data_IF_053023520234
#
_entry.id   IF_053023520234
#
_cell.length_a   1.000
_cell.length_b   1.000
_cell.length_c   1.000
_cell.angle_alpha   90.00
_cell.angle_beta   90.00
_cell.angle_gamma   90.00
#
_symmetry.space_group_name_H-M   'P 1'
#
loop_
_entity.id
_entity.type
_entity.pdbx_description
1 polymer ?
#
# COMPACT_ATOMS: atom_id res chain seq x y z
N UNK A 1 -1.87 6.02 -3.15
CA UNK A 1 -2.00 4.79 -2.49
C UNK A 1 -1.04 4.22 -1.63
N UNK A 2 -1.80 3.63 -0.83
CA UNK A 2 -0.72 2.84 0.24
C UNK A 2 -0.67 3.80 1.27
N UNK A 3 -1.29 3.97 2.51
CA UNK A 3 -0.87 4.58 3.58
C UNK A 3 -1.94 4.48 4.55
N UNK A 4 -1.17 4.97 6.18
CA UNK A 4 -2.05 4.36 7.38
C UNK A 4 -2.63 5.60 8.18
N UNK A 5 -3.45 5.98 7.87
CA UNK A 5 -4.10 7.72 7.80
C UNK A 5 -5.43 7.30 8.77
N UNK A 6 -5.71 6.26 9.11
CA UNK A 6 -6.79 5.88 9.96
C UNK A 6 -6.97 5.95 11.10
N UNK A 7 -7.43 6.79 12.51
CA UNK A 7 -6.53 6.75 13.88
C UNK A 7 -7.39 5.59 14.34
N UNK A 8 -5.60 4.80 15.20
CA UNK A 8 -6.20 4.18 15.95
C UNK A 8 -6.37 2.58 15.66
N UNK A 9 -6.62 2.70 14.26
CA UNK A 9 -6.57 0.74 13.82
C UNK A 9 -5.88 0.24 13.55
N UNK A 10 -4.42 0.79 13.50
CA UNK A 10 -3.15 0.44 13.58
C UNK A 10 -1.62 1.21 14.04
N UNK A 11 -0.99 0.50 13.50
CA UNK A 11 0.47 1.48 13.77
C UNK A 11 0.56 2.10 13.42
N UNK A 12 -0.18 2.94 12.77
CA UNK A 12 -0.55 4.50 11.99
C UNK A 12 -0.23 5.67 12.85
N UNK A 13 -1.71 6.58 11.97
CA UNK A 13 -1.75 7.75 12.55
C UNK A 13 -2.57 7.39 14.27
N UNK A 14 -2.36 7.67 15.60
CA UNK A 14 -3.45 7.45 16.55
C UNK A 14 -4.43 8.41 16.85
N UNK A 15 -4.51 9.66 16.34
CA UNK A 15 -5.56 10.82 16.89
C UNK A 15 -6.22 10.77 15.51
N UNK A 16 -7.08 11.57 15.08
CA UNK A 16 -7.54 12.69 14.42
C UNK A 16 -7.10 13.42 13.81
N UNK A 17 -6.16 14.19 14.85
CA UNK A 17 -5.66 15.45 14.72
C UNK A 17 -4.53 15.27 13.85
N UNK A 18 -3.64 14.20 14.10
CA UNK A 18 -2.51 13.43 13.20
C UNK A 18 -2.65 12.86 12.12
N UNK A 19 -4.03 12.38 11.73
CA UNK A 19 -4.65 12.15 10.68
C UNK A 19 -4.89 13.38 9.25
N UNK A 20 -5.32 14.36 10.05
CA UNK A 20 -5.97 15.94 9.01
C UNK A 20 -4.45 16.08 9.10
N UNK A 21 -2.91 16.24 9.91
CA UNK A 21 -1.86 16.68 9.97
C UNK A 21 -1.51 16.22 8.87
N UNK A 22 -1.58 14.68 8.65
CA UNK A 22 -0.80 13.93 7.33
C UNK A 22 -1.50 14.49 6.03
N UNK A 23 -2.55 13.71 6.27
CA UNK A 23 -3.24 15.03 4.67
C UNK A 23 -3.07 15.71 4.27
N UNK A 24 -3.11 16.90 5.29
CA UNK A 24 -2.56 18.05 4.89
C UNK A 24 -1.22 18.23 4.60
N UNK A 25 -0.30 17.81 5.01
CA UNK A 25 1.04 17.58 4.42
C UNK A 25 1.49 16.93 3.08
N UNK A 26 0.67 15.82 2.99
CA UNK A 26 0.85 14.94 1.81
C UNK A 26 -0.20 15.78 0.58
N UNK A 27 -1.11 16.51 0.70
CA UNK A 27 -2.11 17.41 -0.03
C UNK A 27 -0.92 18.55 -0.41
N UNK A 28 0.29 19.20 0.50
CA UNK A 28 1.13 20.50 -0.03
C UNK A 28 2.28 19.24 -0.86
N UNK A 29 2.19 18.33 -1.01
CA UNK A 29 3.44 17.57 -2.23
C UNK A 29 2.88 17.37 -3.39
N UNK A 30 1.19 17.96 -3.68
CA UNK A 30 0.73 17.52 -4.75
C UNK A 30 -0.50 16.26 -4.82
N UNK A 31 -0.63 15.79 -3.51
CA UNK A 31 -1.72 14.42 -3.25
C UNK A 31 -2.98 14.75 -3.63
N UNK A 32 -4.24 14.73 -4.28
CA UNK A 32 -4.99 15.53 -4.79
C UNK A 32 -6.14 14.17 -3.89
N UNK A 33 -6.04 12.81 -4.07
CA UNK A 33 -6.23 11.60 -3.67
C UNK A 33 -5.51 10.64 -3.12
N UNK A 34 -6.17 10.37 -1.99
CA UNK A 34 -5.23 9.19 -0.83
C UNK A 34 -6.11 7.90 -0.82
N UNK A 35 -5.34 6.65 -1.02
CA UNK A 35 -5.94 5.65 -0.26
C UNK A 35 -6.00 5.17 0.63
N UNK A 36 -5.97 4.81 1.77
CA UNK A 36 -5.47 4.94 3.08
C UNK A 36 -5.95 3.25 3.27
N UNK A 37 -4.83 2.23 3.49
CA UNK A 37 -4.46 0.75 3.39
C UNK A 37 -4.51 0.51 4.94
N UNK A 38 -5.39 0.67 6.35
CA UNK A 38 -5.07 -0.13 7.44
C UNK A 38 -4.53 -1.59 7.22
N UNK A 39 -3.95 -2.09 8.19
CA UNK A 39 -3.58 -3.42 8.63
C UNK A 39 -4.89 -4.16 8.45
N UNK A 40 -5.06 -5.70 7.76
CA UNK A 40 -5.80 -6.45 8.72
C UNK A 40 -5.09 -7.52 8.94
N UNK A 41 -5.01 -8.11 10.05
CA UNK A 41 -4.32 -9.49 10.79
C UNK A 41 -4.66 -9.68 11.79
N UNK A 42 -5.06 -11.51 11.87
CA UNK A 42 -5.83 -11.70 12.83
C UNK A 42 -5.27 -11.59 14.41
N UNK A 43 -3.88 -11.54 14.30
CA UNK A 43 -3.58 -11.31 16.03
C UNK A 43 -3.41 -9.79 16.39
N UNK A 44 -3.24 -8.96 15.56
CA UNK A 44 -2.62 -7.96 16.14
C UNK A 44 -2.93 -6.53 15.34
N UNK A 45 -4.19 -6.67 14.46
CA UNK A 45 -5.12 -5.73 13.86
C UNK A 45 -6.33 -6.42 13.04
N UNK A 46 -7.15 -6.77 14.31
CA UNK A 46 -8.40 -7.51 13.57
C UNK A 46 -9.64 -6.29 12.84
N UNK A 47 -9.00 -5.34 12.23
CA UNK A 47 -9.83 -5.01 11.64
C UNK A 47 -10.77 -5.79 10.94
N UNK A 48 -12.06 -4.74 10.48
CA UNK A 48 -13.10 -5.39 9.73
C UNK A 48 -13.17 -4.43 8.70
N UNK A 49 -13.86 -4.99 7.63
CA UNK A 49 -14.51 -4.13 6.60
C UNK A 49 -15.52 -2.90 7.04
N UNK A 50 -16.08 -2.94 8.23
CA UNK A 50 -16.71 -2.27 8.60
C UNK A 50 -16.74 -1.40 9.44
N UNK A 51 -15.64 -1.23 10.28
CA UNK A 51 -14.85 -0.51 10.96
C UNK A 51 -13.78 0.41 10.28
N UNK A 52 -13.13 -0.44 8.93
CA UNK A 52 -12.55 0.60 8.17
C UNK A 52 -12.98 1.52 7.63
N UNK A 53 -14.44 1.60 7.28
CA UNK A 53 -15.56 2.19 6.52
C UNK A 53 -16.19 3.09 7.28
N UNK A 54 -16.06 2.93 8.61
CA UNK A 54 -16.82 3.89 9.23
C UNK A 54 -15.60 5.20 9.65
N UNK A 55 -13.98 4.72 9.82
CA UNK A 55 -13.28 4.98 10.26
C UNK A 55 -12.94 5.88 9.05
N UNK A 56 -13.13 5.99 7.55
CA UNK A 56 -12.59 6.24 6.23
C UNK A 56 -13.63 7.62 6.54
N UNK A 57 -15.06 7.40 6.80
CA UNK A 57 -16.05 8.40 7.11
C UNK A 57 -15.65 9.50 7.80
N UNK A 58 -15.40 8.98 8.92
CA UNK A 58 -14.85 10.02 10.26
C UNK A 58 -13.60 10.78 9.67
N UNK A 59 -12.88 10.56 8.84
CA UNK A 59 -11.45 11.24 8.45
C UNK A 59 -11.97 11.89 7.33
N UNK A 60 -13.00 11.69 6.26
CA UNK A 60 -13.37 12.27 5.49
C UNK A 60 -14.23 13.41 5.56
N UNK A 61 -14.77 13.01 6.60
CA UNK A 61 -15.96 14.11 7.45
C UNK A 61 -15.10 15.25 8.06
N UNK A 62 -13.89 15.06 8.57
CA UNK A 62 -13.15 16.26 9.07
C UNK A 62 -11.90 16.48 8.66
N UNK A 63 -11.68 16.18 7.02
CA UNK A 63 -10.59 16.59 6.04
C UNK A 63 -11.64 17.55 5.65
N UNK A 64 -12.85 17.21 5.55
CA UNK A 64 -13.93 18.43 4.67
C UNK A 64 -14.02 19.62 4.99
N UNK A 65 -14.56 19.16 6.55
CA UNK A 65 -14.77 20.71 7.81
C UNK A 65 -13.30 21.42 7.77
N UNK A 66 -12.39 20.34 7.48
CA UNK A 66 -10.84 21.45 7.95
C UNK A 66 -10.34 22.02 6.91
N UNK A 67 -11.59 22.24 5.56
CA UNK A 67 -11.11 22.79 4.07
C UNK A 67 -10.12 22.06 3.70
N UNK A 68 -9.16 20.96 3.65
CA UNK A 68 -8.31 20.56 2.76
C UNK A 68 -8.51 19.75 1.68
N UNK A 69 -7.80 20.45 0.99
CA UNK A 69 -8.50 19.86 -0.89
C UNK A 69 -7.84 18.62 -1.43
N UNK A 70 -8.18 17.39 -0.35
CA UNK A 70 -7.81 16.23 -0.58
C UNK A 70 -8.96 15.17 -0.40
N UNK A 71 -9.22 14.51 -1.20
CA UNK A 71 -10.42 13.66 -1.51
C UNK A 71 -9.26 12.34 -0.50
N UNK A 72 -9.93 11.28 0.26
CA UNK A 72 -9.68 10.51 1.07
C UNK A 72 -10.35 9.16 0.66
N UNK A 73 -10.03 7.81 0.66
CA UNK A 73 -10.48 6.64 0.31
C UNK A 73 -10.39 5.73 1.56
N UNK A 74 -11.04 4.76 1.50
CA UNK A 74 -10.36 3.62 2.62
C UNK A 74 -10.07 2.24 2.03
N UNK A 75 -9.17 1.47 2.02
CA UNK A 75 -9.07 0.12 1.18
C UNK A 75 -8.66 -0.60 2.83
N UNK A 76 -7.94 -1.76 2.32
CA UNK A 76 -7.10 -2.71 3.63
C UNK A 76 -5.94 -3.09 2.82
N UNK A 77 -4.78 -3.42 3.92
CA UNK A 77 -3.68 -4.27 3.61
C UNK A 77 -3.90 -5.40 4.37
N UNK A 78 -3.66 -6.00 3.67
CA UNK A 78 -3.99 -7.60 4.24
C UNK A 78 -2.76 -8.43 4.13
N UNK A 79 -2.70 -8.72 5.64
CA UNK A 79 -1.41 -9.60 5.61
C UNK A 79 -2.17 -11.31 5.94
N UNK A 80 -1.23 -11.82 4.59
CA UNK A 80 -2.03 -13.25 3.94
C UNK A 80 -1.47 -14.14 5.08
N UNK A 81 -2.49 -14.53 6.34
CA UNK A 81 -2.84 -15.34 7.14
C UNK A 81 -3.46 -16.25 7.16
N UNK A 82 -3.87 -17.43 7.72
CA UNK A 82 -5.23 -18.01 7.45
C UNK A 82 -6.69 -17.14 7.74
N UNK A 83 -6.29 -16.03 8.40
CA UNK A 83 -7.71 -15.07 8.62
C UNK A 83 -8.13 -14.08 7.18
N UNK A 84 -7.08 -14.20 6.68
CA UNK A 84 -7.04 -13.14 5.11
C UNK A 84 -8.12 -14.62 3.99
N UNK A 85 -7.56 -15.82 4.58
CA UNK A 85 -8.13 -16.75 3.93
C UNK A 85 -9.63 -16.87 4.18
N UNK A 86 -10.04 -16.66 5.42
CA UNK A 86 -11.52 -16.64 5.52
C UNK A 86 -12.18 -15.79 5.14
N UNK A 87 -11.56 -14.42 5.29
CA UNK A 87 -11.73 -13.23 4.91
C UNK A 87 -12.12 -13.72 3.26
N UNK A 88 -11.31 -13.80 2.44
CA UNK A 88 -11.25 -14.52 0.89
C UNK A 88 -12.44 -15.07 0.87
N UNK A 89 -12.86 -16.47 1.09
CA UNK A 89 -13.94 -17.39 1.21
C UNK A 89 -15.17 -16.84 1.34
N UNK A 90 -15.49 -15.78 2.28
CA UNK A 90 -16.36 -15.08 2.94
C UNK A 90 -16.69 -13.77 1.90
N UNK A 91 -15.84 -13.23 0.78
CA UNK A 91 -16.04 -12.53 0.11
C UNK A 91 -16.09 -11.09 0.76
N UNK A 92 -15.34 -11.24 1.89
CA UNK A 92 -14.93 -9.99 2.70
C UNK A 92 -14.00 -9.35 2.71
N UNK A 93 -13.52 -8.41 1.43
CA UNK A 93 -12.51 -8.07 1.27
C UNK A 93 -12.80 -6.09 1.02
N UNK A 94 -11.75 -5.35 1.45
CA UNK A 94 -11.71 -4.08 0.85
C UNK A 94 -10.81 -3.32 -0.33
N UNK A 95 -11.10 -3.82 -1.72
CA UNK A 95 -10.47 -3.48 -2.84
C UNK A 95 -10.15 -2.08 -2.61
N UNK A 96 -8.75 -1.88 -3.05
CA UNK A 96 -8.23 -0.65 -3.29
C UNK A 96 -9.45 0.40 -4.60
N UNK A 97 -9.98 -0.35 -5.21
CA UNK A 97 -10.74 0.29 -6.36
C UNK A 97 -12.04 -0.57 -6.76
N UNK A 98 -12.63 0.11 -7.95
CA UNK A 98 -14.08 -0.76 -8.44
C UNK A 98 -13.66 -1.83 -9.06
N UNK A 99 -11.91 -1.94 -9.66
CA UNK A 99 -11.55 -3.04 -10.27
C UNK A 99 -11.29 -4.42 -9.87
N UNK A 100 -11.31 -4.65 -8.51
CA UNK A 100 -11.08 -5.57 -7.35
C UNK A 100 -9.55 -5.50 -7.23
N UNK A 101 -8.57 -4.39 -7.06
CA UNK A 101 -7.51 -4.54 -6.61
C UNK A 101 -7.49 -4.85 -5.06
N UNK A 102 -6.68 -5.60 -4.93
CA UNK A 102 -6.38 -5.70 -3.38
C UNK A 102 -5.27 -6.09 -2.98
N UNK A 103 -4.80 -5.36 -2.20
CA UNK A 103 -3.32 -5.05 -1.20
C UNK A 103 -3.32 -6.11 -0.49
N UNK A 104 -2.45 -6.43 -0.53
CA UNK A 104 -1.59 -8.08 0.42
C UNK A 104 -0.36 -7.77 0.61
N UNK A 105 0.10 -8.24 1.66
CA UNK A 105 1.10 -8.34 3.03
C UNK A 105 1.78 -9.49 3.13
N UNK A 106 2.85 -9.79 2.74
CA UNK A 106 3.75 -11.10 2.97
C UNK A 106 4.05 -11.60 4.64
N UNK A 107 4.32 -11.84 5.04
CA UNK A 107 5.32 -12.18 6.31
C UNK A 107 7.05 -11.28 5.90
N UNK A 108 7.49 -10.94 6.52
CA UNK A 108 8.97 -10.62 6.63
C UNK A 108 10.18 -11.92 6.51
N UNK A 109 9.48 -12.84 7.22
CA UNK A 109 10.15 -13.38 7.80
C UNK A 109 10.84 -14.75 6.65
N UNK A 110 9.36 -15.06 6.01
CA UNK A 110 9.20 -16.32 4.96
C UNK A 110 7.82 -16.22 4.39
N UNK A 111 7.59 -16.23 3.06
CA UNK A 111 6.03 -16.45 2.51
C UNK A 111 5.78 -17.31 3.13
N UNK A 112 4.41 -17.40 2.98
CA UNK A 112 3.12 -17.82 3.39
C UNK A 112 3.18 -19.38 2.65
N UNK A 113 3.03 -20.84 3.31
CA UNK A 113 2.71 -21.55 2.51
C UNK A 113 1.89 -21.94 1.40
N UNK A 114 0.97 -21.43 2.01
CA UNK A 114 -0.79 -21.28 1.17
C UNK A 114 -0.28 -19.87 0.13
N UNK A 115 0.65 -19.07 -0.03
CA UNK A 115 0.56 -18.28 -1.18
C UNK A 115 0.47 -18.61 -2.68
N UNK A 116 0.82 -19.26 -3.26
CA UNK A 116 0.15 -19.85 -4.46
C UNK A 116 -1.72 -20.17 -4.82
N UNK A 117 -2.05 -20.72 -3.46
CA UNK A 117 -3.37 -21.28 -3.11
C UNK A 117 -3.83 -19.96 -3.14
N UNK A 118 -3.43 -18.47 -2.32
CA UNK A 118 -4.44 -17.48 -2.27
C UNK A 118 -4.11 -16.17 -3.66
N UNK A 119 -3.22 -16.59 -4.26
CA UNK A 119 -3.36 -15.78 -5.33
C UNK A 119 -3.85 -16.54 -6.78
N UNK A 120 -4.22 -17.76 -6.58
CA UNK A 120 -5.22 -18.49 -7.46
C UNK A 120 -6.91 -18.13 -7.35
N UNK A 121 -6.67 -18.28 -5.85
CA UNK A 121 -8.15 -17.88 -5.83
C UNK A 121 -8.64 -16.63 -5.27
N UNK A 122 -7.66 -15.83 -5.62
CA UNK A 122 -8.65 -14.44 -5.30
C UNK A 122 -8.35 -14.13 -6.97
N UNK A 123 -7.67 -14.80 -8.03
CA UNK A 123 -7.79 -14.17 -9.09
C UNK A 123 -8.97 -15.26 -9.57
N UNK A 124 -9.46 -16.03 -9.25
CA UNK A 124 -10.65 -16.99 -9.76
C UNK A 124 -11.96 -16.31 -8.93
N UNK A 125 -11.62 -15.62 -8.01
CA UNK A 125 -12.59 -14.64 -7.66
C UNK A 125 -12.93 -13.16 -8.50
N UNK A 126 -12.11 -13.15 -9.28
CA UNK A 126 -12.13 -11.97 -10.30
C UNK A 126 -11.35 -10.67 -9.29
N UNK A 127 -10.92 -11.23 -8.50
CA UNK A 127 -9.71 -10.11 -7.48
C UNK A 127 -8.20 -10.15 -8.16
N UNK A 128 -7.71 -9.26 -8.39
CA UNK A 128 -6.27 -8.47 -8.71
C UNK A 128 -5.14 -8.52 -7.43
N UNK A 129 -5.02 -9.16 -7.16
CA UNK A 129 -3.66 -8.77 -5.76
C UNK A 129 -2.51 -8.11 -6.24
N UNK A 130 -2.24 -7.06 -5.43
CA UNK A 130 -1.20 -6.45 -5.17
C UNK A 130 -0.15 -6.57 -4.21
N UNK A 131 0.63 -6.83 -4.15
CA UNK A 131 1.32 -7.04 -3.59
C UNK A 131 2.34 -5.73 -3.00
N UNK A 132 2.10 -5.49 -1.33
CA UNK A 132 2.74 -4.50 -1.04
C UNK A 132 4.51 -4.43 -0.72
N UNK A 133 4.67 -3.70 -1.06
CA UNK A 133 6.63 -3.39 -1.00
C UNK A 133 7.15 -4.72 -1.06
N UNK A 134 7.34 -5.55 -2.04
CA UNK A 134 8.08 -6.50 -2.36
C UNK A 134 9.85 -6.43 -2.36
N UNK A 135 9.88 -5.42 -2.50
CA UNK A 135 11.22 -4.59 -2.21
C UNK A 135 11.92 -4.74 -0.64
N UNK A 136 10.27 -4.63 0.33
CA UNK A 136 10.99 -5.17 1.86
C UNK A 136 11.29 -6.26 2.17
N UNK A 137 11.03 -7.65 1.48
CA UNK A 137 11.48 -9.28 1.60
C UNK A 137 12.42 -9.47 1.46
N UNK A 138 13.00 -9.36 2.59
CA UNK A 138 15.03 -9.63 2.36
C UNK A 138 15.01 -11.12 1.52
N UNK A 139 13.70 -12.28 1.92
CA UNK A 139 14.06 -13.65 1.09
C UNK A 139 14.00 -13.51 -0.41
N UNK A 140 13.60 -12.27 -1.11
CA UNK A 140 13.11 -12.18 -2.51
C UNK A 140 14.49 -11.14 -3.09
N UNK A 141 15.31 -10.53 -2.45
CA UNK A 141 16.14 -9.40 -2.77
C UNK A 141 17.20 -9.98 -3.88
N UNK A 142 17.73 -11.03 -4.04
CA UNK A 142 18.73 -11.18 -4.85
C UNK A 142 17.97 -12.64 -5.85
N UNK A 143 16.88 -12.47 -6.17
CA UNK A 143 15.70 -13.89 -6.48
C UNK A 143 14.98 -13.12 -7.47
N UNK A 144 15.41 -12.86 -8.73
CA UNK A 144 14.78 -11.94 -9.61
C UNK A 144 13.36 -13.07 -10.43
N UNK A 145 13.86 -14.05 -10.41
CA UNK A 145 13.31 -15.58 -11.12
C UNK A 145 11.98 -15.72 -10.11
N UNK A 146 11.88 -14.98 -8.57
CA UNK A 146 10.93 -15.46 -7.50
C UNK A 146 9.89 -14.15 -8.01
N UNK A 147 10.65 -12.70 -8.11
CA UNK A 147 9.65 -11.92 -8.39
C UNK A 147 8.78 -12.20 -9.59
N UNK A 148 9.66 -12.62 -10.58
CA UNK A 148 9.25 -12.90 -11.96
C UNK A 148 7.99 -14.14 -11.88
N UNK A 149 7.81 -15.33 -11.26
CA UNK A 149 7.33 -15.98 -10.94
C UNK A 149 6.00 -15.63 -9.67
N UNK A 150 5.90 -14.50 -9.01
CA UNK A 150 4.70 -13.65 -8.47
C UNK A 150 4.49 -13.20 -9.98
N UNK A 151 4.67 -12.36 -10.66
CA UNK A 151 4.00 -11.44 -11.83
C UNK A 151 2.95 -12.47 -12.58
N UNK A 152 3.91 -13.72 -13.01
CA UNK A 152 3.29 -14.53 -13.74
C UNK A 152 2.38 -15.25 -13.36
N UNK A 153 2.22 -15.17 -11.67
CA UNK A 153 1.08 -15.80 -11.09
C UNK A 153 -0.06 -14.56 -10.94
N UNK A 154 0.07 -13.72 -11.61
CA UNK A 154 -1.00 -12.68 -11.86
C UNK A 154 -0.63 -11.46 -10.94
N UNK A 155 0.26 -11.43 -9.89
CA UNK A 155 0.19 -10.64 -9.08
C UNK A 155 0.78 -9.06 -9.57
N UNK A 156 0.13 -8.23 -9.04
CA UNK A 156 0.77 -6.68 -9.64
C UNK A 156 1.93 -6.18 -7.96
N UNK A 157 2.54 -5.60 -8.71
CA UNK A 157 4.14 -5.16 -7.34
C UNK A 157 3.50 -3.27 -7.23
N UNK A 158 3.69 -3.19 -6.13
CA UNK A 158 3.61 -1.83 -5.49
C UNK A 158 4.87 -1.53 -4.42
N UNK A 159 5.76 -0.99 -5.19
CA UNK A 159 6.64 -0.55 -4.09
C UNK A 159 6.44 0.69 -3.51
N UNK A 160 6.88 1.13 -2.43
CA UNK A 160 7.32 2.37 -1.47
C UNK A 160 7.93 3.24 -2.35
N UNK A 161 7.93 4.42 -2.24
CA UNK A 161 8.65 5.35 -3.02
C UNK A 161 10.19 6.04 -2.33
N UNK A 162 9.98 5.67 -0.85
CA UNK A 162 11.04 5.88 0.22
C UNK A 162 12.09 4.80 -0.27
N UNK A 163 11.30 3.47 0.23
CA UNK A 163 12.78 2.57 -0.55
C UNK A 163 12.93 3.18 -1.58
N UNK A 164 13.27 3.77 -2.71
CA UNK A 164 13.60 4.11 -3.65
C UNK A 164 14.72 4.79 -3.68
N UNK A 165 15.22 5.78 -2.25
CA UNK A 165 15.61 7.26 -1.64
C UNK A 165 16.73 6.00 -0.91
N UNK A 166 16.81 5.16 -0.14
CA UNK A 166 17.01 4.16 0.41
C UNK A 166 16.86 4.42 2.37
N UNK A 167 15.68 4.90 2.05
CA UNK A 167 15.06 5.19 3.77
C UNK A 167 15.09 3.89 4.62
N UNK A 168 14.63 2.61 4.04
CA UNK A 168 14.73 1.71 4.85
C UNK A 168 16.30 0.67 4.64
N UNK A 169 17.11 1.29 4.26
CA UNK A 169 18.02 0.61 4.34
C UNK A 169 19.24 -0.10 2.92
N UNK A 170 20.42 0.16 1.90
CA UNK A 170 20.62 -0.43 1.03
C UNK A 170 19.99 -1.36 0.51
N UNK A 171 19.61 -2.26 0.87
CA UNK A 171 19.59 -4.10 0.36
C UNK A 171 17.92 -3.65 -0.34
N UNK A 172 17.14 -3.02 0.80
CA UNK A 172 15.75 -2.50 -0.12
C UNK A 172 16.17 -1.49 -1.38
N UNK A 173 16.71 -0.50 -1.17
CA UNK A 173 16.92 0.33 -1.56
C UNK A 173 17.42 -0.21 -3.13
N UNK A 174 18.27 -1.10 -3.37
CA UNK A 174 18.96 -2.10 -4.37
C UNK A 174 17.69 -3.42 -5.07
N UNK A 175 17.01 -3.66 -4.00
CA UNK A 175 16.07 -4.36 -4.05
C UNK A 175 14.77 -3.73 -4.72
N UNK A 176 14.61 -2.34 -4.45
CA UNK A 176 13.44 -1.52 -5.52
C UNK A 176 14.37 -1.00 -6.66
N UNK A 177 15.77 -0.59 -6.82
CA UNK A 177 15.79 -0.54 -8.36
C UNK A 177 15.83 -1.80 -8.91
N UNK A 178 16.34 -2.78 -8.35
CA UNK A 178 16.27 -4.02 -9.06
C UNK A 178 14.75 -3.99 -10.44
N UNK A 179 14.08 -4.27 -8.94
CA UNK A 179 12.25 -4.22 -9.85
C UNK A 179 11.84 -3.00 -10.73
N UNK A 180 12.44 -1.68 -10.57
CA UNK A 180 12.05 -0.49 -11.20
C UNK A 180 13.03 -0.90 -12.59
N UNK A 181 14.39 -1.46 -12.96
CA UNK A 181 15.24 -1.72 -13.70
C UNK A 181 14.38 -2.71 -14.43
N UNK A 182 14.22 -4.13 -14.01
CA UNK A 182 13.08 -5.07 -14.89
C UNK A 182 11.66 -4.65 -15.51
N UNK A 183 10.83 -3.13 -15.17
CA UNK A 183 9.68 -2.82 -14.94
C UNK A 183 8.88 -3.57 -14.40
N UNK A 184 8.95 -4.03 -13.58
CA UNK A 184 7.98 -4.82 -12.45
C UNK A 184 7.45 -4.25 -11.95
N UNK A 185 7.24 -2.97 -11.37
CA UNK A 185 6.39 -2.45 -10.81
C UNK A 185 5.31 -1.75 -11.49
N UNK A 186 4.35 -1.78 -10.80
CA UNK A 186 2.96 -1.37 -11.50
C UNK A 186 2.40 0.05 -10.64
N UNK A 187 2.64 0.16 -9.34
CA UNK A 187 2.53 1.12 -8.51
C UNK A 187 3.43 1.49 -7.05
N UNK A 188 2.99 2.77 -7.06
CA UNK A 188 4.25 3.71 -6.19
C UNK A 188 2.79 3.83 -4.96
N UNK A 189 3.46 3.33 -3.60
CA UNK A 189 2.77 3.94 -2.37
C UNK A 189 3.84 4.86 -1.60
N UNK A 190 3.16 5.45 -0.89
CA UNK A 190 4.00 6.23 0.62
C UNK A 190 3.88 5.30 1.43
N UNK A 191 3.70 4.02 1.96
CA UNK A 191 3.47 3.40 3.65
C UNK A 191 3.76 4.41 4.66
N UNK A 192 2.70 5.29 4.09
CA UNK A 192 3.02 6.86 5.39
C UNK A 192 2.19 6.17 6.93
N UNK A 193 2.97 6.21 7.44
CA UNK A 193 2.48 6.01 8.95
C UNK A 193 2.55 7.03 9.79
N UNK A 194 3.50 7.68 10.23
CA UNK A 194 3.95 9.00 11.13
C UNK A 194 4.46 10.30 9.97
N UNK A 195 4.39 11.28 10.52
CA UNK A 195 4.87 12.74 9.83
C UNK A 195 6.15 12.86 9.33
N UNK A 196 7.15 11.91 10.13
CA UNK A 196 8.25 11.59 9.38
C UNK A 196 8.50 11.27 8.04
N UNK A 197 7.89 10.51 7.91
CA UNK A 197 7.78 9.92 6.61
C UNK A 197 6.83 11.25 4.82
N UNK A 198 6.10 11.76 5.97
CA UNK A 198 5.78 12.78 4.76
C UNK A 198 6.99 14.16 4.82
N UNK A 199 7.97 14.48 5.96
CA UNK A 199 9.01 14.63 5.98
C UNK A 199 9.98 14.26 4.97
N UNK A 200 10.79 12.93 4.65
CA UNK A 200 11.21 12.64 4.25
C UNK A 200 10.98 12.44 3.01
N UNK A 201 9.51 12.45 2.72
CA UNK A 201 9.09 12.07 1.34
C UNK A 201 9.57 13.54 0.20
N UNK A 202 9.16 14.78 1.13
CA UNK A 202 8.97 16.08 0.90
C UNK A 202 10.82 16.44 0.92
N UNK A 203 11.65 15.97 1.30
CA UNK A 203 12.66 16.25 1.76
C UNK A 203 13.46 15.19 0.40
N UNK A 204 13.00 14.16 -0.42
CA UNK A 204 13.34 13.08 -1.50
C UNK A 204 13.04 13.79 -2.62
N UNK A 205 11.43 14.75 -2.54
CA UNK A 205 11.16 15.32 -4.02
C UNK A 205 11.84 16.27 -4.05
N UNK A 206 12.90 17.04 -3.28
CA UNK A 206 13.16 18.05 -3.18
C UNK A 206 14.58 17.95 -4.06
N UNK A 207 15.73 16.63 -3.88
CA UNK A 207 16.57 16.25 -3.54
C UNK A 207 16.70 15.77 -5.32
N UNK A 208 15.79 15.63 -6.13
CA UNK A 208 15.93 15.37 -7.39
C UNK A 208 15.99 13.95 -7.10
N UNK A 209 16.31 12.97 -6.52
CA UNK A 209 16.85 11.73 -6.36
C UNK A 209 15.27 10.89 -7.01
N UNK A 210 14.26 11.53 -6.93
CA UNK A 210 13.01 10.27 -7.31
C UNK A 210 12.47 11.02 -8.49
N UNK A 211 13.54 12.05 -9.53
CA UNK A 211 12.69 12.72 -10.51
C UNK A 211 12.65 11.77 -12.00
N UNK A 212 14.05 11.13 -11.98
CA UNK A 212 14.52 9.89 -12.90
C UNK A 212 13.29 8.54 -12.55
N UNK A 213 12.88 7.86 -11.40
CA UNK A 213 12.43 7.21 -11.24
C UNK A 213 11.11 7.31 -11.58
N UNK A 214 10.12 8.52 -10.72
CA UNK A 214 8.67 9.03 -11.52
C UNK A 214 8.55 9.47 -13.03
N UNK A 215 9.49 9.99 -13.41
CA UNK A 215 9.35 10.20 -14.92
C UNK A 215 9.16 9.03 -15.76
N UNK A 216 10.09 8.08 -15.67
CA UNK A 216 10.99 6.69 -16.89
C UNK A 216 9.50 6.10 -17.19
N UNK A 217 8.54 5.33 -15.74
CA UNK A 217 7.89 4.60 -15.74
C UNK A 217 6.53 5.28 -15.57
N UNK A 218 6.16 4.45 -16.42
CA UNK A 218 4.28 3.97 -16.60
C UNK A 218 3.69 3.50 -15.54
N UNK A 219 3.19 4.33 -14.28
CA UNK A 219 2.80 3.64 -13.25
C UNK A 219 0.80 3.48 -13.47
N UNK A 220 0.40 2.63 -12.69
CA UNK A 220 -1.11 2.66 -13.08
C UNK A 220 -1.95 2.90 -11.54
N UNK A 221 -0.94 4.05 -11.12
CA UNK A 221 -1.84 4.89 -9.92
C UNK A 221 -3.09 5.43 -10.54
N UNK A 222 -2.51 6.25 -11.55
CA UNK A 222 -3.40 7.09 -11.99
C UNK A 222 -5.02 6.31 -12.29
N UNK A 223 -5.04 4.90 -12.68
CA UNK A 223 -6.11 4.44 -13.74
C UNK A 223 -7.05 3.81 -11.98
N UNK A 224 -6.80 3.82 -10.87
CA UNK A 224 -7.29 3.28 -9.72
C UNK A 224 -8.34 3.95 -9.64
N UNK A 225 -9.58 3.68 -9.48
CA UNK A 225 -10.98 4.01 -9.16
C UNK A 225 -11.66 3.59 -7.75
N UNK A 226 -10.92 4.32 -6.48
CA UNK A 226 -11.37 3.80 -5.03
C UNK A 226 -12.67 3.95 -5.47
N UNK A 227 -13.21 3.26 -4.22
CA UNK A 227 -14.69 2.96 -3.68
C UNK A 227 -15.27 4.17 -3.20
N UNK A 228 -16.19 4.53 -3.14
CA UNK A 228 -16.95 5.86 -2.39
C UNK A 228 -17.47 5.85 -1.47
#
# INVERSE_FOLDING_TARGET
MHSHLLPGLDDGVPTMDEALEMVEALGRLGYQRLITTPHVMAERYPNTTGTIREQTRAVQEAVKKSGIPVAVFGAAEYFMDDYFGELLQRNDLLPLDTQGHVLVELSFLHPPLALQQYLFDMQARGLKPVLAHPERYVYYHTKLEEFQALKNAGCRFQVNILSITGHYGPDVQQAAQLLLKNKMVDYLGTDAHRMRHAVTLKAALRSGHLEKPLKKFAYSNPLLTPNT
#
